data_IF_238597535686
#
_entry.id   IF_238597535686
#
_cell.length_a   1.000
_cell.length_b   1.000
_cell.length_c   1.000
_cell.angle_alpha   90.00
_cell.angle_beta   90.00
_cell.angle_gamma   90.00
#
_symmetry.space_group_name_H-M   'P 1'
#
loop_
_entity.id
_entity.type
_entity.pdbx_description
1 polymer ?
#
# COMPACT_ATOMS: atom_id res chain seq x y z
N UNK A 1 -18.51 18.79 5.93
CA UNK A 1 -17.07 18.68 4.31
C UNK A 1 -15.79 18.71 4.80
N UNK A 2 -15.14 17.81 4.80
CA UNK A 2 -13.93 17.95 4.79
C UNK A 2 -13.06 18.36 4.20
N UNK A 3 -12.91 19.73 3.63
CA UNK A 3 -12.63 20.13 2.20
C UNK A 3 -11.51 20.30 2.05
N UNK A 4 -10.60 20.09 1.60
CA UNK A 4 -9.31 20.35 0.95
C UNK A 4 -8.11 20.86 2.01
N UNK A 5 -7.95 21.42 3.15
CA UNK A 5 -7.29 21.83 3.91
C UNK A 5 -6.08 21.34 4.22
N UNK A 6 -6.41 19.59 4.13
CA UNK A 6 -4.96 18.99 4.52
C UNK A 6 -4.06 19.43 3.19
N UNK A 7 -4.80 19.18 1.84
CA UNK A 7 -4.01 19.58 0.35
C UNK A 7 -3.23 20.78 1.00
N UNK A 8 -3.14 21.97 1.09
CA UNK A 8 -2.82 23.45 1.70
C UNK A 8 -1.46 22.90 2.58
N UNK A 9 -2.25 22.38 4.31
CA UNK A 9 -1.01 21.68 4.92
C UNK A 9 -0.26 21.13 4.69
N UNK A 10 -0.42 19.81 3.44
CA UNK A 10 0.64 18.74 3.47
C UNK A 10 1.31 19.20 2.12
N UNK A 11 1.07 20.62 1.64
CA UNK A 11 1.72 21.30 0.77
C UNK A 11 1.70 20.51 -0.97
N UNK A 12 0.55 19.67 -0.99
CA UNK A 12 0.60 18.87 -2.12
C UNK A 12 0.32 19.66 -3.56
N UNK A 13 -0.72 20.59 -3.79
CA UNK A 13 -0.18 20.99 -4.96
C UNK A 13 1.44 21.47 -5.34
N UNK A 14 2.55 21.82 -4.46
CA UNK A 14 3.51 20.90 -5.16
C UNK A 14 4.15 19.96 -5.71
N UNK A 15 3.23 18.91 -4.90
CA UNK A 15 3.79 17.26 -5.96
C UNK A 15 3.52 17.79 -7.32
N UNK A 16 4.73 16.85 -7.89
CA UNK A 16 4.62 17.06 -9.61
C UNK A 16 3.32 16.31 -9.80
N UNK A 17 2.74 15.47 -9.51
CA UNK A 17 1.39 14.73 -9.70
C UNK A 17 -0.17 15.61 -8.83
N UNK A 18 0.56 16.34 -8.25
CA UNK A 18 -0.47 16.98 -7.02
C UNK A 18 -1.70 16.28 -6.84
N UNK A 19 -2.64 16.16 -6.36
CA UNK A 19 -3.42 16.00 -5.42
C UNK A 19 -4.53 14.96 -6.40
N UNK A 20 -4.44 14.76 -7.55
CA UNK A 20 -4.88 14.19 -8.69
C UNK A 20 -4.92 12.56 -8.42
N UNK A 21 -3.34 11.88 -7.60
CA UNK A 21 -2.87 10.86 -7.56
C UNK A 21 -3.12 10.08 -6.15
N UNK A 22 -3.35 9.18 -6.02
CA UNK A 22 -4.00 8.23 -5.02
C UNK A 22 -2.71 8.74 -3.98
N UNK A 23 -3.54 8.75 -2.66
CA UNK A 23 -2.74 8.21 -1.41
C UNK A 23 -2.75 7.49 -0.71
N UNK A 24 -2.18 7.49 0.28
CA UNK A 24 -1.73 5.93 0.91
C UNK A 24 -1.25 6.36 2.56
N UNK A 25 -2.17 5.82 3.75
CA UNK A 25 -1.78 5.68 5.02
C UNK A 25 -0.88 4.06 5.04
N UNK A 26 0.25 4.59 5.34
CA UNK A 26 1.39 3.47 4.93
C UNK A 26 1.98 2.95 6.51
N UNK A 27 1.90 1.50 7.18
CA UNK A 27 2.40 1.08 7.79
C UNK A 27 3.68 0.95 7.88
N UNK A 28 4.77 1.43 8.48
CA UNK A 28 6.40 1.49 8.36
C UNK A 28 7.35 0.40 9.51
N UNK A 29 7.88 -0.37 9.54
CA UNK A 29 8.81 -1.22 10.22
C UNK A 29 9.32 -0.50 11.33
N UNK A 30 9.78 0.90 11.24
CA UNK A 30 9.33 1.32 12.34
C UNK A 30 8.84 1.71 13.80
N UNK A 31 7.29 1.40 13.18
CA UNK A 31 6.09 0.99 13.90
C UNK A 31 5.47 2.57 13.84
N UNK A 32 5.75 3.61 13.04
CA UNK A 32 5.10 4.36 12.93
C UNK A 32 4.09 4.55 11.14
N UNK A 33 3.02 5.10 11.37
CA UNK A 33 2.34 5.18 10.45
C UNK A 33 2.35 6.98 9.75
N UNK A 34 2.68 6.53 8.27
CA UNK A 34 2.69 7.73 7.66
C UNK A 34 1.35 8.11 6.56
N UNK A 35 1.72 9.26 6.47
CA UNK A 35 0.93 9.22 4.95
C UNK A 35 1.39 10.08 3.81
N UNK A 36 1.40 9.57 2.50
CA UNK A 36 2.59 8.90 1.55
C UNK A 36 1.73 9.34 -0.04
N UNK A 37 1.85 10.29 -0.86
CA UNK A 37 1.26 10.21 -1.95
C UNK A 37 2.08 9.01 -3.23
N UNK A 38 1.53 8.69 -3.70
CA UNK A 38 1.95 7.16 -4.68
C UNK A 38 3.11 7.65 -5.26
N UNK A 39 3.59 8.39 -5.80
CA UNK A 39 4.50 9.27 -6.57
C UNK A 39 6.08 9.10 -5.57
N UNK A 40 6.10 9.02 -4.27
CA UNK A 40 6.50 8.95 -3.08
C UNK A 40 6.77 7.51 -2.93
N UNK A 41 6.49 6.11 -3.19
CA UNK A 41 6.35 5.19 -3.18
C UNK A 41 7.15 4.55 -4.03
N UNK A 42 7.78 3.41 -4.04
CA UNK A 42 8.10 2.31 -5.07
C UNK A 42 7.91 1.11 -4.44
N UNK A 43 7.99 0.06 -5.21
CA UNK A 43 7.42 -1.94 -4.98
C UNK A 43 8.95 -2.03 -4.13
N UNK A 44 8.75 -2.32 -3.01
CA UNK A 44 10.17 -3.35 -2.69
C UNK A 44 10.56 -4.62 -3.78
N UNK A 45 11.98 -4.85 -4.42
CA UNK A 45 12.39 -5.91 -4.78
C UNK A 45 12.29 -7.22 -3.99
N UNK A 46 12.43 -6.58 -2.74
CA UNK A 46 12.51 -8.26 -1.73
C UNK A 46 11.47 -8.05 -0.91
N UNK A 47 10.24 -8.07 -0.81
CA UNK A 47 9.36 -8.44 0.15
C UNK A 47 9.61 -8.68 1.32
N UNK A 48 9.33 -8.22 2.51
CA UNK A 48 9.50 -8.85 4.03
C UNK A 48 7.85 -8.52 4.73
N UNK A 49 8.04 -9.40 5.56
CA UNK A 49 7.02 -8.91 6.76
C UNK A 49 7.61 -8.06 7.62
N UNK A 50 6.82 -6.43 8.29
CA UNK A 50 7.29 -6.14 9.27
C UNK A 50 6.46 -6.35 10.49
N UNK A 51 7.16 -6.23 11.63
CA UNK A 51 6.61 -6.30 13.10
C UNK A 51 5.82 -5.33 13.31
N UNK A 52 4.76 -4.70 12.24
CA UNK A 52 3.82 -3.06 12.99
C UNK A 52 2.83 -4.02 13.56
N UNK A 53 2.42 -2.94 14.69
CA UNK A 53 1.99 -3.10 15.58
C UNK A 53 0.06 -3.03 14.81
N UNK A 54 -0.01 -2.33 13.92
CA UNK A 54 -1.39 -2.16 13.47
C UNK A 54 -1.61 -3.20 12.59
N UNK A 55 -0.43 -4.29 11.91
CA UNK A 55 -0.75 -5.16 10.62
C UNK A 55 -1.73 -5.76 10.74
N UNK A 56 -2.16 -6.61 11.56
CA UNK A 56 -3.54 -7.21 12.39
C UNK A 56 -5.01 -6.37 11.90
N UNK A 57 -4.41 -5.37 12.12
CA UNK A 57 -5.78 -4.57 12.32
C UNK A 57 -6.15 -4.58 10.92
N UNK A 58 -5.74 -4.45 9.55
CA UNK A 58 -5.88 -4.50 8.71
C UNK A 58 -5.60 -6.19 7.45
N UNK A 59 -4.89 -6.72 8.05
CA UNK A 59 -4.20 -7.72 7.16
C UNK A 59 -4.36 -9.28 7.84
N UNK A 60 -4.53 -10.26 7.46
CA UNK A 60 -4.40 -11.61 7.97
C UNK A 60 -2.90 -11.84 8.31
N UNK A 61 -2.83 -11.80 6.98
CA UNK A 61 -1.12 -12.68 6.49
C UNK A 61 -0.41 -12.33 5.81
N UNK A 62 1.22 -12.59 5.86
CA UNK A 62 2.18 -11.51 4.66
C UNK A 62 2.10 -13.05 3.96
N UNK A 63 2.09 -13.25 2.46
CA UNK A 63 2.37 -14.03 1.66
C UNK A 63 3.77 -14.56 1.52
N UNK A 64 4.78 -13.56 1.53
CA UNK A 64 5.79 -13.75 1.19
C UNK A 64 6.24 -12.60 0.11
N UNK A 65 4.91 -11.22 -0.58
CA UNK A 65 5.40 -10.62 -1.53
C UNK A 65 4.61 -9.62 -1.30
N UNK A 66 3.03 -9.72 -0.51
CA UNK A 66 2.00 -8.75 0.11
C UNK A 66 1.62 -9.54 0.79
N UNK A 67 0.51 -8.55 1.46
CA UNK A 67 -0.39 -8.65 2.74
C UNK A 67 -1.61 -9.34 2.51
N UNK A 68 -2.30 -10.10 2.99
CA UNK A 68 -3.51 -10.67 2.33
C UNK A 68 -4.42 -9.59 3.29
N UNK A 69 -5.52 -8.88 3.16
CA UNK A 69 -6.50 -8.11 3.96
C UNK A 69 -7.49 -8.97 4.55
N UNK A 70 -7.94 -8.61 6.00
CA UNK A 70 -8.61 -9.02 6.64
C UNK A 70 -10.12 -9.18 6.12
N UNK A 71 -11.02 -9.82 6.81
CA UNK A 71 -12.51 -9.67 6.55
C UNK A 71 -12.95 -8.55 6.26
N UNK A 72 -12.68 -8.04 7.52
CA UNK A 72 -13.38 -6.19 7.56
C UNK A 72 -12.84 -5.62 6.24
N UNK A 73 -11.67 -5.62 6.24
CA UNK A 73 -10.75 -4.86 5.02
C UNK A 73 -11.26 -5.36 3.80
N UNK A 74 -11.44 -6.54 3.46
CA UNK A 74 -12.51 -7.09 2.03
C UNK A 74 -14.10 -6.79 2.13
N UNK A 75 -14.31 -6.91 3.26
CA UNK A 75 -15.74 -6.35 3.23
C UNK A 75 -16.17 -4.96 2.71
N UNK A 76 -15.22 -4.68 3.10
CA UNK A 76 -15.39 -2.56 3.18
C UNK A 76 -14.65 -2.43 1.30
N UNK A 77 -13.59 -3.41 0.64
CA UNK A 77 -13.18 -3.20 -0.54
C UNK A 77 -12.84 -3.92 -1.10
N UNK A 78 -14.38 -4.83 -1.64
CA UNK A 78 -14.54 -6.18 -2.29
C UNK A 78 -13.84 -6.03 -3.61
N UNK A 79 -13.77 -4.65 -4.55
CA UNK A 79 -12.91 -4.86 -5.38
C UNK A 79 -12.15 -4.77 -5.78
N UNK A 80 -10.78 -4.48 -4.49
CA UNK A 80 -9.78 -4.39 -4.90
C UNK A 80 -9.31 -5.69 -5.07
N UNK A 81 -9.89 -7.04 -4.74
CA UNK A 81 -9.05 -8.00 -4.72
C UNK A 81 -8.47 -8.18 -5.78
N UNK A 82 -9.10 -7.88 -7.35
CA UNK A 82 -9.00 -8.20 -8.46
C UNK A 82 -7.33 -7.55 -8.57
N UNK A 83 -7.26 -6.53 -8.47
CA UNK A 83 -6.16 -5.06 -8.92
C UNK A 83 -5.42 -6.00 -8.02
N UNK A 84 -4.87 -6.17 -6.67
CA UNK A 84 -4.38 -6.51 -6.13
C UNK A 84 -3.85 -7.87 -6.91
N UNK A 85 -4.21 -8.69 -7.13
CA UNK A 85 -3.59 -10.26 -8.03
C UNK A 85 -2.99 -9.44 -9.00
N UNK A 86 -3.79 -8.57 -10.05
CA UNK A 86 -2.96 -8.02 -11.47
C UNK A 86 -1.83 -7.63 -10.68
N UNK A 87 -1.91 -6.36 -9.84
CA UNK A 87 -0.61 -5.94 -9.04
C UNK A 87 0.21 -7.03 -8.86
N UNK A 88 0.36 -7.47 -8.38
CA UNK A 88 1.09 -8.65 -7.20
C UNK A 88 1.77 -9.53 -8.75
N UNK A 89 0.58 -9.83 -9.55
CA UNK A 89 1.35 -10.46 -10.78
C UNK A 89 2.40 -9.95 -11.77
N UNK A 90 2.34 -8.78 -11.66
CA UNK A 90 3.02 -7.77 -12.90
C UNK A 90 3.97 -7.35 -12.17
N UNK A 91 4.51 -7.46 -11.13
CA UNK A 91 5.45 -6.77 -10.22
C UNK A 91 6.25 -7.91 -9.72
N UNK A 92 5.64 -9.30 -9.28
CA UNK A 92 6.69 -10.28 -8.14
C UNK A 92 6.72 -11.52 -9.52
N UNK A 93 5.85 -11.59 -10.21
CA UNK A 93 5.83 -13.38 -11.44
C UNK A 93 6.94 -13.64 -11.95
N UNK A 94 7.88 -12.40 -12.51
CA UNK A 94 8.90 -12.94 -12.93
C UNK A 94 10.19 -13.39 -12.51
N UNK A 95 10.23 -13.57 -11.46
CA UNK A 95 11.27 -14.33 -10.02
C UNK A 95 10.78 -15.77 -10.05
N UNK A 96 9.58 -16.45 -10.43
CA UNK A 96 9.37 -18.23 -10.45
C UNK A 96 9.80 -18.95 -11.23
N UNK A 97 10.73 -18.08 -12.40
CA UNK A 97 11.18 -18.92 -13.51
C UNK A 97 12.50 -18.98 -13.45
N UNK A 98 13.23 -18.85 -12.91
CA UNK A 98 14.42 -18.67 -12.51
C UNK A 98 14.86 -19.20 -11.34
N UNK A 99 14.19 -20.26 -11.16
CA UNK A 99 14.77 -20.90 -9.80
C UNK A 99 14.53 -21.78 -9.65
N UNK A 100 15.07 -22.74 -10.67
CA UNK A 100 15.04 -24.60 -11.02
C UNK A 100 16.54 -24.57 -11.59
#
# INVERSE_FOLDING_TARGET
>A
MMGHEWIRNMNVHSLPHGHHQPFYNVLVEDGSCRYAAQENLEYNVEPQEISHPDVGRYFSEFTGTHYIPNAELELRYPEDLESVYETVQNIYSAKKENAE
#
